data_IF_611344666901
#
_entry.id   IF_611344666901
#
_cell.length_a   1.000
_cell.length_b   1.000
_cell.length_c   1.000
_cell.angle_alpha   90.00
_cell.angle_beta   90.00
_cell.angle_gamma   90.00
#
_symmetry.space_group_name_H-M   'P 1'
#
loop_
_entity.id
_entity.type
_entity.pdbx_description
1 polymer ?
#
# COMPACT_ATOMS: atom_id res chain seq x y z
N UNK A 1 -1.94 -44.82 23.19
CA UNK A 1 -1.80 -44.38 21.70
C UNK A 1 -3.16 -43.35 20.97
N UNK A 2 -2.31 -42.04 21.42
CA UNK A 2 -3.59 -40.88 21.61
C UNK A 2 -3.31 -40.13 20.24
N UNK A 3 -4.41 -40.40 19.30
CA UNK A 3 -4.60 -39.87 18.43
C UNK A 3 -4.62 -38.39 17.82
N UNK A 4 -3.46 -36.97 18.17
CA UNK A 4 -3.82 -35.83 18.17
C UNK A 4 -4.09 -35.48 16.42
N UNK A 5 -5.63 -35.57 16.44
CA UNK A 5 -5.77 -34.71 14.86
C UNK A 5 -5.45 -32.97 15.57
N UNK A 6 -4.20 -33.34 14.40
CA UNK A 6 -3.58 -31.72 13.74
C UNK A 6 -4.74 -30.84 12.91
N UNK A 7 -5.85 -29.99 13.85
CA UNK A 7 -6.78 -29.17 12.73
C UNK A 7 -5.59 -28.21 12.41
N UNK A 8 -5.07 -28.73 11.23
CA UNK A 8 -4.04 -27.24 10.39
C UNK A 8 -5.51 -26.13 10.44
N UNK A 9 -5.44 -24.82 10.61
CA UNK A 9 -6.55 -24.27 9.98
C UNK A 9 -5.69 -23.53 8.36
N UNK A 10 -6.35 -24.03 7.85
CA UNK A 10 -6.13 -23.59 6.32
C UNK A 10 -6.85 -22.33 6.10
N UNK A 11 -5.87 -20.99 6.31
CA UNK A 11 -6.31 -19.68 5.86
C UNK A 11 -6.44 -19.77 4.72
N UNK A 12 -7.94 -20.11 3.95
CA UNK A 12 -7.65 -19.86 2.76
C UNK A 12 -7.88 -18.19 2.86
N UNK A 13 -6.79 -17.32 2.29
CA UNK A 13 -6.84 -15.87 1.57
C UNK A 13 -7.98 -16.23 0.56
N UNK A 14 -8.94 -15.25 0.77
CA UNK A 14 -10.14 -15.35 -0.10
C UNK A 14 -9.48 -14.78 -1.89
N UNK A 15 -10.07 -15.31 -2.39
CA UNK A 15 -9.90 -15.52 -3.86
C UNK A 15 -10.39 -14.31 -4.30
N UNK A 16 -9.95 -13.50 -4.70
CA UNK A 16 -10.51 -12.22 -5.27
C UNK A 16 -11.07 -12.66 -6.73
N UNK A 17 -12.11 -12.46 -7.50
CA UNK A 17 -12.51 -12.81 -8.86
C UNK A 17 -11.65 -11.54 -10.02
N UNK A 18 -11.78 -12.10 -10.76
CA UNK A 18 -11.00 -11.25 -12.02
C UNK A 18 -12.92 -10.40 -12.47
N UNK A 19 -13.88 -10.71 -12.06
CA UNK A 19 -15.05 -10.43 -11.88
C UNK A 19 -15.49 -9.33 -11.27
N UNK A 20 -14.91 -9.36 -9.66
CA UNK A 20 -15.02 -8.36 -8.92
C UNK A 20 -15.09 -7.22 -9.45
N UNK A 21 -16.44 -6.10 -9.01
CA UNK A 21 -15.98 -5.15 -9.27
C UNK A 21 -15.89 -3.87 -8.00
N UNK A 22 -14.72 -3.51 -6.83
CA UNK A 22 -13.98 -3.18 -5.79
C UNK A 22 -15.16 -1.76 -5.89
N UNK A 23 -15.68 -2.17 -4.69
CA UNK A 23 -16.58 -0.35 -3.75
C UNK A 23 -15.53 0.22 -3.45
N UNK A 24 -15.38 1.63 -4.25
CA UNK A 24 -14.55 2.47 -3.54
C UNK A 24 -15.36 4.41 -3.44
N UNK A 25 -15.11 4.91 -2.99
CA UNK A 25 -15.77 6.37 -2.93
C UNK A 25 -15.29 7.05 -3.40
N UNK A 26 -14.32 7.03 -5.01
CA UNK A 26 -14.18 7.92 -6.08
C UNK A 26 -14.85 7.80 -7.20
N UNK A 27 -15.12 8.55 -8.09
CA UNK A 27 -16.28 8.75 -9.15
C UNK A 27 -15.61 7.78 -10.46
N UNK A 28 -14.67 7.22 -10.40
CA UNK A 28 -14.09 6.26 -11.63
C UNK A 28 -14.57 4.77 -11.64
N UNK A 29 -15.06 4.55 -9.87
CA UNK A 29 -15.93 3.07 -9.65
C UNK A 29 -17.09 3.14 -9.85
N UNK A 30 -17.52 4.33 -9.93
CA UNK A 30 -19.15 4.32 -10.84
C UNK A 30 -18.41 3.94 -12.32
N UNK A 31 -17.73 3.48 -12.99
CA UNK A 31 -17.53 3.01 -13.98
C UNK A 31 -17.16 1.64 -14.31
N UNK A 32 -17.19 0.94 -13.12
CA UNK A 32 -17.66 -0.29 -12.83
C UNK A 32 -16.01 -1.15 -13.28
N UNK A 33 -14.68 -0.71 -13.22
CA UNK A 33 -14.06 -1.33 -13.35
C UNK A 33 -13.82 -2.42 -12.48
N UNK A 34 -13.32 -3.69 -13.57
CA UNK A 34 -13.36 -5.54 -12.42
C UNK A 34 -11.78 -5.29 -12.00
N UNK A 35 -11.70 -6.36 -10.90
CA UNK A 35 -10.14 -6.53 -10.17
C UNK A 35 -9.44 -6.67 -11.26
N UNK A 36 -10.24 -7.58 -12.43
CA UNK A 36 -9.15 -8.52 -13.55
C UNK A 36 -8.99 -6.99 -14.91
N UNK A 37 -9.42 -6.00 -14.68
CA UNK A 37 -9.12 -4.76 -15.07
C UNK A 37 -7.86 -3.82 -14.72
N UNK A 38 -8.37 -3.55 -13.00
CA UNK A 38 -6.98 -2.91 -12.43
C UNK A 38 -6.03 -3.80 -12.51
N UNK A 39 -6.29 -4.83 -12.11
CA UNK A 39 -5.06 -5.76 -11.89
C UNK A 39 -3.72 -5.55 -12.70
N UNK A 40 -3.89 -5.10 -13.93
CA UNK A 40 -2.87 -5.12 -15.14
C UNK A 40 -2.82 -3.47 -15.23
N UNK A 41 -3.23 -2.43 -14.78
CA UNK A 41 -2.96 -1.24 -14.99
C UNK A 41 -1.64 -1.12 -14.50
N UNK A 42 -0.69 -0.49 -15.62
CA UNK A 42 0.51 0.14 -15.75
C UNK A 42 0.45 1.29 -14.97
N UNK A 43 1.78 1.84 -14.42
CA UNK A 43 2.16 3.08 -14.74
C UNK A 43 2.11 3.76 -16.00
N UNK A 44 1.76 4.68 -16.65
CA UNK A 44 1.80 4.89 -17.80
C UNK A 44 2.94 5.03 -18.64
N UNK A 45 3.11 5.25 -19.60
CA UNK A 45 4.24 5.98 -20.41
C UNK A 45 4.47 7.55 -19.99
N UNK A 46 3.51 8.43 -19.93
CA UNK A 46 3.62 9.93 -19.84
C UNK A 46 4.51 10.00 -18.19
N UNK A 47 4.00 9.10 -17.32
CA UNK A 47 4.75 9.25 -16.14
C UNK A 47 6.31 8.76 -15.48
N UNK A 48 5.90 7.57 -16.91
CA UNK A 48 7.71 6.74 -17.11
C UNK A 48 8.52 7.44 -17.63
N UNK A 49 8.03 8.92 -18.64
CA UNK A 49 9.17 9.74 -19.26
C UNK A 49 9.69 10.29 -18.42
N UNK A 50 8.87 10.71 -17.44
CA UNK A 50 9.10 11.96 -16.09
C UNK A 50 10.19 11.31 -14.73
N UNK A 51 10.35 10.10 -15.43
CA UNK A 51 11.22 9.46 -13.66
C UNK A 51 12.82 9.45 -14.15
N UNK A 52 13.21 10.43 -13.93
CA UNK A 52 14.69 11.04 -14.45
C UNK A 52 15.26 10.03 -13.30
N UNK A 53 15.47 9.38 -11.89
CA UNK A 53 16.03 9.06 -10.65
C UNK A 53 16.09 7.28 -11.21
N UNK A 54 17.17 6.43 -11.61
CA UNK A 54 17.76 5.24 -11.64
C UNK A 54 16.69 4.81 -10.65
N UNK A 55 17.05 4.67 -9.41
CA UNK A 55 16.40 4.13 -8.48
C UNK A 55 14.76 3.73 -8.49
N UNK A 56 14.21 4.84 -8.78
CA UNK A 56 12.84 5.20 -8.80
C UNK A 56 12.31 4.46 -10.00
N UNK A 57 12.68 4.54 -10.70
CA UNK A 57 12.57 4.60 -12.29
C UNK A 57 12.68 2.50 -12.37
N UNK A 58 13.78 2.05 -11.42
CA UNK A 58 13.43 1.07 -11.32
C UNK A 58 12.64 0.32 -10.82
N UNK A 59 12.16 0.72 -9.78
CA UNK A 59 10.54 0.50 -9.02
C UNK A 59 9.70 0.61 -10.00
N UNK A 60 9.72 1.27 -10.64
CA UNK A 60 8.45 1.71 -11.45
C UNK A 60 8.25 0.70 -12.49
N UNK A 61 9.19 -0.04 -13.11
CA UNK A 61 9.41 -0.96 -13.97
C UNK A 61 9.05 -2.24 -13.01
N UNK A 62 9.58 -2.54 -12.14
CA UNK A 62 8.97 -3.77 -11.42
C UNK A 62 7.16 -3.79 -11.23
N UNK A 63 7.02 -2.49 -10.68
CA UNK A 63 5.82 -2.73 -10.65
C UNK A 63 4.88 -2.75 -12.06
N UNK A 64 5.35 -2.42 -13.12
CA UNK A 64 4.71 -2.46 -14.40
C UNK A 64 5.04 -3.98 -14.74
N UNK A 65 6.16 -4.71 -14.33
CA UNK A 65 6.46 -5.92 -14.84
C UNK A 65 5.55 -7.11 -13.67
N UNK A 66 5.17 -6.51 -12.79
CA UNK A 66 3.95 -7.04 -11.75
C UNK A 66 2.52 -7.36 -12.41
N UNK A 67 2.12 -5.74 -12.71
CA UNK A 67 0.92 -5.58 -13.23
C UNK A 67 0.72 -6.16 -14.61
N UNK A 68 1.78 -6.20 -15.68
CA UNK A 68 1.92 -7.06 -17.22
C UNK A 68 1.38 -8.35 -16.84
N UNK A 69 2.16 -9.11 -15.66
CA UNK A 69 1.38 -10.28 -15.03
C UNK A 69 0.04 -10.38 -14.64
N UNK A 70 -0.55 -9.47 -14.41
CA UNK A 70 -1.96 -9.13 -13.36
C UNK A 70 -1.40 -9.66 -12.09
N UNK A 71 -1.36 -8.18 -10.96
CA UNK A 71 -0.96 -8.31 -9.65
C UNK A 71 -1.65 -9.14 -8.76
N UNK A 72 -1.61 -9.42 -7.38
CA UNK A 72 -2.14 -10.35 -7.00
C UNK A 72 -2.97 -9.91 -5.71
N UNK A 73 -4.44 -9.36 -5.44
CA UNK A 73 -4.70 -8.68 -4.50
C UNK A 73 -4.81 -10.10 -3.23
N UNK A 74 -4.82 -9.36 -2.00
CA UNK A 74 -4.98 -10.36 -0.71
C UNK A 74 -6.02 -9.45 -0.54
N UNK A 75 -6.80 -10.63 1.09
CA UNK A 75 -7.21 -9.63 2.20
C UNK A 75 -6.41 -10.40 3.47
N UNK A 76 -5.88 -8.86 3.85
CA UNK A 76 -5.48 -9.38 5.21
C UNK A 76 -6.57 -8.35 6.66
N UNK A 77 -7.07 -9.22 7.40
CA UNK A 77 -7.65 -8.86 9.00
C UNK A 77 -9.29 -8.59 7.77
N UNK A 78 -9.58 -9.12 6.92
CA UNK A 78 -10.85 -8.29 6.15
C UNK A 78 -10.64 -7.35 5.01
N UNK A 79 -9.38 -6.69 5.14
CA UNK A 79 -9.12 -6.00 4.22
C UNK A 79 -8.54 -5.73 2.88
N UNK A 80 -8.51 -5.18 1.97
CA UNK A 80 -7.69 -5.29 0.34
C UNK A 80 -6.20 -4.77 0.93
N UNK A 81 -5.55 -5.81 0.44
CA UNK A 81 -4.13 -5.67 0.90
C UNK A 81 -3.24 -5.16 -0.51
N UNK A 82 -2.73 -4.10 -0.02
CA UNK A 82 -2.04 -3.65 -1.95
C UNK A 82 -1.15 -3.79 -2.03
N UNK A 83 -0.15 -4.81 -1.25
CA UNK A 83 1.83 -5.27 -1.55
C UNK A 83 1.62 -5.93 -2.81
N UNK A 84 0.59 -6.50 -3.80
CA UNK A 84 0.82 -6.68 -4.78
C UNK A 84 1.12 -5.76 -5.49
N UNK A 85 0.76 -4.53 -5.57
CA UNK A 85 0.51 -3.01 -6.42
C UNK A 85 1.54 -2.42 -5.78
N UNK A 86 2.37 -2.72 -4.84
CA UNK A 86 3.32 -1.70 -4.07
C UNK A 86 4.61 -0.98 -5.20
N UNK A 87 4.96 0.18 -5.17
CA UNK A 87 5.72 0.62 -5.69
C UNK A 87 7.02 0.86 -4.70
N UNK A 88 8.69 0.38 -5.24
CA UNK A 88 9.26 0.74 -4.18
C UNK A 88 9.64 0.11 -2.56
N UNK A 89 9.67 0.90 -1.66
CA UNK A 89 10.04 0.48 -0.59
C UNK A 89 8.91 0.04 0.44
N UNK A 90 8.91 -0.92 1.33
CA UNK A 90 7.93 -0.92 2.45
C UNK A 90 8.61 -1.01 3.79
N UNK A 91 7.73 -0.54 4.21
CA UNK A 91 8.70 0.13 5.89
C UNK A 91 7.62 -0.38 6.98
N UNK A 92 8.41 -1.04 8.20
CA UNK A 92 7.08 -1.59 9.03
C UNK A 92 6.76 -0.21 9.80
N UNK A 93 5.84 -0.06 10.26
CA UNK A 93 5.19 1.24 11.10
C UNK A 93 5.41 0.81 12.49
N UNK A 94 5.68 1.40 13.51
CA UNK A 94 5.26 1.28 14.99
C UNK A 94 4.35 0.39 15.32
N UNK A 95 4.02 0.05 16.51
CA UNK A 95 2.45 -0.60 17.23
C UNK A 95 2.33 0.36 18.30
N UNK A 96 1.23 -0.03 18.59
CA UNK A 96 0.43 1.18 19.12
C UNK A 96 1.34 1.72 20.65
N UNK A 97 2.02 0.99 21.64
CA UNK A 97 2.60 0.76 22.48
C UNK A 97 3.82 1.96 22.16
N UNK A 98 4.69 1.48 20.67
CA UNK A 98 5.64 2.21 20.56
C UNK A 98 5.19 3.89 20.30
N UNK A 99 3.72 3.66 19.81
CA UNK A 99 3.49 5.42 19.24
C UNK A 99 3.10 5.75 20.83
N UNK A 100 2.65 5.48 21.79
CA UNK A 100 1.99 5.32 22.72
C UNK A 100 3.47 6.19 23.76
N UNK A 101 4.59 5.65 23.50
CA UNK A 101 5.55 6.08 24.19
C UNK A 101 6.16 7.00 23.46
N UNK A 102 6.57 7.34 22.32
CA UNK A 102 7.02 8.12 21.15
C UNK A 102 5.84 9.39 22.07
N UNK A 103 4.83 9.57 22.25
CA UNK A 103 3.95 10.49 22.42
C UNK A 103 3.37 11.27 23.61
N UNK A 104 3.77 9.93 24.59
CA UNK A 104 3.67 10.28 25.85
C UNK A 104 2.22 10.09 26.29
N UNK A 105 1.40 9.95 25.69
CA UNK A 105 0.14 9.80 25.33
C UNK A 105 -1.06 8.52 23.83
N UNK A 106 -1.78 8.71 23.51
CA UNK A 106 -2.28 7.91 22.46
C UNK A 106 -2.17 9.30 21.49
N UNK A 107 -1.71 9.15 20.26
CA UNK A 107 -1.40 9.65 19.42
C UNK A 107 -2.29 10.44 18.35
N UNK A 108 -3.57 11.31 18.12
CA UNK A 108 -3.69 11.69 16.88
C UNK A 108 -3.51 10.92 15.64
N UNK A 109 -5.00 10.73 14.87
CA UNK A 109 -5.17 10.23 13.19
C UNK A 109 -3.89 11.24 12.82
N UNK A 110 -3.86 12.21 12.94
CA UNK A 110 -2.97 13.18 11.91
C UNK A 110 -1.41 12.80 12.03
N UNK A 111 -0.99 12.69 13.80
CA UNK A 111 0.48 12.39 14.09
C UNK A 111 0.37 11.33 13.58
N UNK A 112 0.09 9.97 13.47
CA UNK A 112 -0.19 8.48 13.03
C UNK A 112 0.95 8.76 11.71
N UNK A 113 -0.17 9.70 10.92
CA UNK A 113 -0.13 9.90 9.32
C UNK A 113 1.10 10.32 9.06
N UNK A 114 1.73 11.33 10.39
CA UNK A 114 3.29 12.18 9.55
C UNK A 114 4.41 11.06 10.23
N UNK A 115 3.96 10.18 11.13
CA UNK A 115 5.12 9.42 11.96
C UNK A 115 5.55 8.34 10.29
N UNK A 116 4.12 7.77 10.14
CA UNK A 116 3.80 6.87 8.71
C UNK A 116 5.12 7.19 7.50
N UNK A 117 4.43 8.76 7.30
CA UNK A 117 4.99 9.21 5.90
C UNK A 117 6.56 9.72 6.26
N UNK A 118 6.73 10.16 6.94
CA UNK A 118 8.17 10.52 7.63
C UNK A 118 8.91 9.09 7.12
N UNK A 119 8.76 8.47 8.10
CA UNK A 119 9.54 6.85 8.10
C UNK A 119 9.19 6.31 5.96
N UNK A 120 8.28 6.24 5.47
CA UNK A 120 8.58 6.24 4.09
C UNK A 120 9.38 7.21 3.18
N UNK A 121 9.40 8.76 3.79
CA UNK A 121 10.25 9.53 3.00
C UNK A 121 11.78 9.31 3.70
N UNK A 122 12.06 8.71 4.91
CA UNK A 122 13.36 8.52 5.29
C UNK A 122 13.84 7.30 4.74
N UNK A 123 13.03 6.24 4.25
CA UNK A 123 13.54 4.94 3.22
C UNK A 123 13.83 5.12 2.04
N UNK A 124 12.85 6.35 1.37
CA UNK A 124 13.09 6.70 -0.03
C UNK A 124 14.05 6.88 -0.32
N UNK A 125 14.71 8.16 0.67
CA UNK A 125 16.02 9.23 0.85
C UNK A 125 17.12 8.22 0.90
N UNK A 126 16.70 7.32 1.73
CA UNK A 126 18.37 6.42 1.90
C UNK A 126 18.59 5.49 0.54
N UNK A 127 17.32 5.07 0.16
CA UNK A 127 17.47 3.94 -1.04
C UNK A 127 17.80 4.45 -2.26
N UNK A 128 17.77 6.28 -2.45
CA UNK A 128 17.97 7.21 -3.89
C UNK A 128 19.13 7.82 -3.83
N UNK A 129 19.22 8.52 -2.19
CA UNK A 129 20.29 9.52 -2.08
C UNK A 129 19.90 10.84 -2.20
N UNK A 130 18.50 10.73 -2.23
CA UNK A 130 17.90 12.24 -2.19
C UNK A 130 17.67 12.64 -0.70
N UNK A 131 17.56 13.72 -0.50
CA UNK A 131 16.69 14.37 0.20
C UNK A 131 15.49 14.20 0.80
N UNK A 132 15.22 14.05 1.34
CA UNK A 132 13.96 13.88 2.26
C UNK A 132 12.65 14.41 1.68
N UNK A 133 12.93 15.87 1.42
CA UNK A 133 12.16 16.80 0.90
C UNK A 133 11.96 16.31 -0.82
N UNK A 134 13.30 15.55 -1.24
CA UNK A 134 12.98 15.32 -2.27
C UNK A 134 12.53 13.77 -2.70
N UNK A 135 12.17 13.13 -1.93
CA UNK A 135 11.54 11.97 -1.89
C UNK A 135 10.19 11.93 -1.61
N UNK A 136 9.67 12.72 -1.10
CA UNK A 136 8.34 13.39 -0.92
C UNK A 136 7.91 13.74 -2.23
N UNK A 137 8.58 14.51 -3.24
CA UNK A 137 8.42 14.09 -4.96
C UNK A 137 8.55 12.85 -5.40
N UNK A 138 9.15 12.42 -5.19
CA UNK A 138 9.12 10.97 -5.68
C UNK A 138 8.30 10.58 -5.66
N UNK A 139 7.60 10.35 -4.86
CA UNK A 139 5.90 9.92 -4.51
C UNK A 139 5.00 10.20 -5.13
N UNK A 140 4.52 11.60 -5.68
CA UNK A 140 3.65 12.10 -5.37
C UNK A 140 3.91 12.68 -7.85
N UNK A 141 5.08 13.63 -7.58
CA UNK A 141 5.34 14.08 -8.50
C UNK A 141 6.33 13.42 -9.99
N UNK A 142 7.18 12.40 -9.62
CA UNK A 142 7.64 11.34 -10.10
C UNK A 142 7.08 10.24 -10.67
N UNK A 143 6.11 9.69 -9.50
CA UNK A 143 5.82 8.28 -10.00
C UNK A 143 3.95 8.68 -9.81
N UNK A 144 3.11 9.39 -9.76
CA UNK A 144 1.61 9.39 -9.65
C UNK A 144 1.33 8.58 -8.70
N UNK A 145 2.30 8.56 -7.31
CA UNK A 145 1.80 7.71 -6.87
C UNK A 145 1.56 8.05 -5.16
N UNK A 146 0.75 7.73 -3.99
CA UNK A 146 0.46 8.14 -2.77
C UNK A 146 0.61 6.89 -1.57
N UNK A 147 1.09 7.38 -0.51
CA UNK A 147 1.13 6.40 0.43
C UNK A 147 0.37 5.48 0.79
N UNK A 148 0.61 4.42 1.47
CA UNK A 148 -0.64 3.35 1.59
C UNK A 148 -0.53 2.82 2.89
N UNK A 149 -0.87 3.16 3.85
CA UNK A 149 -0.63 2.60 5.25
C UNK A 149 -1.53 1.46 5.67
N UNK A 150 -1.07 0.25 5.50
CA UNK A 150 -2.24 -1.26 5.35
C UNK A 150 -2.49 -1.66 6.93
N UNK A 151 -3.19 -2.40 7.15
CA UNK A 151 -3.74 -2.65 8.17
C UNK A 151 -2.91 -3.84 9.00
N UNK A 152 -1.75 -4.08 8.27
CA UNK A 152 -1.07 -5.33 8.87
C UNK A 152 -0.04 -4.35 9.33
N UNK A 153 0.51 -2.89 9.27
CA UNK A 153 1.35 -2.26 10.00
C UNK A 153 2.42 -2.17 9.02
N UNK A 154 2.25 -1.80 7.95
CA UNK A 154 3.02 -1.27 6.76
C UNK A 154 2.80 -0.41 5.88
N UNK A 155 3.62 0.71 6.07
CA UNK A 155 3.21 1.67 4.71
C UNK A 155 4.08 1.65 3.75
N UNK A 156 3.81 1.73 2.28
CA UNK A 156 4.31 2.04 1.43
C UNK A 156 4.17 3.04 0.13
N UNK A 157 4.20 2.85 -0.96
CA UNK A 157 3.57 3.71 -2.25
C UNK A 157 2.85 2.98 -2.89
N UNK A 158 1.72 2.70 -3.21
CA UNK A 158 0.75 2.52 -4.44
C UNK A 158 0.32 4.12 -5.21
N UNK A 159 0.48 3.53 -6.99
CA UNK A 159 -0.58 3.98 -7.67
C UNK A 159 -1.56 5.00 -7.18
N UNK A 160 -0.96 6.39 -7.59
CA UNK A 160 -2.61 7.51 -6.97
C UNK A 160 -4.17 6.72 -7.22
N UNK A 161 -4.61 6.15 -7.93
CA UNK A 161 -6.10 5.17 -8.83
C UNK A 161 -5.88 4.16 -7.70
N UNK A 162 -5.24 3.72 -6.77
CA UNK A 162 -5.86 2.64 -5.89
C UNK A 162 -6.39 2.77 -4.79
N UNK A 163 -6.30 4.02 -4.06
CA UNK A 163 -7.42 4.50 -3.06
C UNK A 163 -8.43 5.36 -3.89
N UNK A 164 -8.50 5.29 -4.98
CA UNK A 164 -10.00 5.44 -5.54
C UNK A 164 -10.96 4.29 -5.39
N UNK A 165 -10.41 3.18 -5.47
CA UNK A 165 -11.05 2.03 -5.68
C UNK A 165 -11.38 0.80 -4.94
N UNK A 166 -10.36 0.97 -3.77
CA UNK A 166 -10.49 0.01 -2.99
C UNK A 166 -10.74 0.49 -1.65
N UNK A 167 -11.81 0.50 -0.97
CA UNK A 167 -12.16 0.73 0.28
C UNK A 167 -11.42 0.27 1.02
N UNK A 168 -10.94 0.65 2.19
CA UNK A 168 -9.64 -0.24 3.18
C UNK A 168 -9.82 0.40 4.24
N UNK A 169 -9.85 -0.10 5.79
CA UNK A 169 -9.64 0.29 7.26
C UNK A 169 -7.79 -0.01 6.57
N UNK A 170 -7.33 0.89 7.34
CA UNK A 170 -6.01 1.27 6.95
C UNK A 170 -5.49 0.90 8.81
N UNK A 171 -3.56 1.22 8.70
CA UNK A 171 -3.21 1.27 9.89
C UNK A 171 -3.31 1.98 11.15
N UNK A 172 -4.23 3.10 10.72
CA UNK A 172 -4.68 4.17 11.82
C UNK A 172 -6.19 3.92 12.27
N UNK A 173 -6.93 3.34 11.60
CA UNK A 173 -7.89 2.55 12.54
C UNK A 173 -7.87 1.41 13.29
N UNK A 174 -6.72 0.55 12.70
CA UNK A 174 -6.64 -0.40 13.90
C UNK A 174 -5.74 -0.15 15.22
N UNK A 175 -4.97 0.88 15.17
CA UNK A 175 -3.98 2.17 16.01
C UNK A 175 -5.20 2.65 17.04
N UNK A 176 -6.01 3.05 16.51
CA UNK A 176 -7.00 3.49 17.28
C UNK A 176 -7.95 3.26 17.88
N UNK A 177 -8.23 2.33 17.25
CA UNK A 177 -9.69 1.12 17.93
C UNK A 177 -11.01 1.31 16.77
N UNK A 178 -10.69 2.09 15.92
CA UNK A 178 -11.98 2.45 15.48
C UNK A 178 -12.15 1.40 14.49
N UNK A 179 -13.88 0.38 14.88
CA UNK A 179 -14.21 -0.66 13.66
C UNK A 179 -14.74 -0.22 12.83
#
# INVERSE_FOLDING_TARGET
>A
MINTHNSGAHFTTPHISDGDVPAGSGGINREGYTYGQLRRMPIIPEVMRGVTDPVVRRWAEECNARNRAGFVMRKTDGEYCFDGLHVGPKVRLPDKDALQRKFGRMPSAAEIREVSYSLLREEIARQTGLSVTKAASAIGNMLDCVPHEDISGWVYMVPNWAHKWFRHRGYVSRILGEE
#
